data_IF_510994577132
#
_entry.id   IF_510994577132
#
_cell.length_a   1.000
_cell.length_b   1.000
_cell.length_c   1.000
_cell.angle_alpha   90.00
_cell.angle_beta   90.00
_cell.angle_gamma   90.00
#
_symmetry.space_group_name_H-M   'P 1'
#
loop_
_entity.id
_entity.type
_entity.pdbx_description
1 polymer ?
#
# COMPACT_ATOMS: atom_id res chain seq x y z
N UNK A 1 7.22 32.30 -16.38
CA UNK A 1 7.46 33.08 -15.32
C UNK A 1 6.32 33.08 -13.91
N UNK A 2 5.04 33.93 -14.05
CA UNK A 2 4.02 33.59 -13.27
C UNK A 2 3.48 32.64 -12.90
N UNK A 3 3.41 31.13 -13.53
CA UNK A 3 2.73 29.82 -13.63
C UNK A 3 4.40 28.72 -13.24
N UNK A 4 5.38 29.64 -12.50
CA UNK A 4 6.01 29.26 -12.05
C UNK A 4 5.96 29.32 -10.53
N UNK A 5 6.21 30.08 -10.05
CA UNK A 5 5.68 30.99 -8.77
C UNK A 5 4.48 30.43 -8.34
N UNK A 6 3.71 30.11 -8.67
CA UNK A 6 2.48 29.47 -7.99
C UNK A 6 2.68 27.99 -7.70
N UNK A 7 2.86 27.28 -8.70
CA UNK A 7 3.63 25.76 -8.76
C UNK A 7 5.03 25.65 -7.39
N UNK A 8 5.53 26.29 -7.27
CA UNK A 8 6.90 26.10 -6.46
C UNK A 8 6.12 26.63 -4.43
N UNK A 9 5.05 27.79 -4.64
CA UNK A 9 4.07 27.98 -3.89
C UNK A 9 3.18 26.90 -3.17
N UNK A 10 2.73 26.19 -4.79
CA UNK A 10 1.74 24.47 -3.94
C UNK A 10 2.91 23.87 -3.67
N UNK A 11 3.76 23.52 -3.98
CA UNK A 11 4.77 22.28 -3.85
C UNK A 11 5.55 22.81 -2.42
N UNK A 12 5.98 23.94 -1.96
CA UNK A 12 6.14 24.25 -0.35
C UNK A 12 4.60 24.20 0.42
N UNK A 13 3.99 23.76 -0.04
CA UNK A 13 2.62 23.87 1.21
C UNK A 13 2.38 22.02 0.90
N UNK A 14 3.08 20.99 0.04
CA UNK A 14 2.75 20.17 -0.05
C UNK A 14 3.77 18.68 -0.21
N UNK A 15 5.10 19.92 0.13
CA UNK A 15 6.40 19.30 0.45
C UNK A 15 7.00 19.92 1.64
N UNK A 16 8.27 18.94 2.15
CA UNK A 16 9.04 20.02 3.29
C UNK A 16 9.84 21.13 2.51
N UNK A 17 10.23 22.01 3.03
CA UNK A 17 11.13 22.93 2.36
C UNK A 17 12.29 22.33 2.14
N UNK A 18 12.93 21.52 2.65
CA UNK A 18 14.49 20.72 1.83
C UNK A 18 14.17 19.91 0.70
N UNK A 19 13.53 19.25 0.17
CA UNK A 19 12.79 18.81 -0.93
C UNK A 19 12.59 19.40 -2.03
N UNK A 20 12.57 20.74 -1.96
CA UNK A 20 12.38 21.61 -3.16
C UNK A 20 13.11 22.47 -3.37
N UNK A 21 14.74 22.27 -2.75
CA UNK A 21 15.97 23.38 -3.12
C UNK A 21 16.74 22.29 -4.27
N UNK A 22 16.51 21.14 -4.43
CA UNK A 22 17.03 20.24 -5.37
C UNK A 22 16.51 20.30 -6.60
N UNK A 23 15.61 21.03 -6.92
CA UNK A 23 15.30 21.43 -8.58
C UNK A 23 15.76 22.69 -8.74
N UNK A 24 16.24 23.26 -8.35
CA UNK A 24 16.78 24.63 -8.71
C UNK A 24 18.66 25.05 -9.33
N UNK A 25 18.91 24.05 -9.33
CA UNK A 25 20.34 23.62 -9.43
C UNK A 25 20.12 22.64 -10.70
N UNK A 26 20.65 22.89 -11.57
CA UNK A 26 20.70 22.61 -13.12
C UNK A 26 20.90 23.51 -14.08
N UNK A 27 22.13 23.49 -14.74
CA UNK A 27 21.97 24.33 -15.90
C UNK A 27 21.66 24.11 -17.25
N UNK A 28 21.17 25.20 -18.30
CA UNK A 28 20.22 25.04 -19.42
C UNK A 28 21.59 24.37 -20.17
N UNK A 29 21.43 23.09 -20.65
CA UNK A 29 21.49 22.80 -22.51
C UNK A 29 20.82 21.78 -22.63
N UNK A 30 20.47 21.62 -24.14
CA UNK A 30 19.82 20.85 -24.18
C UNK A 30 20.55 19.49 -24.98
N UNK A 31 20.38 18.33 -24.60
CA UNK A 31 20.18 17.36 -25.60
C UNK A 31 19.63 15.80 -24.92
N UNK A 32 18.96 15.15 -26.30
CA UNK A 32 17.63 13.99 -25.88
C UNK A 32 18.36 12.82 -25.24
N UNK A 33 17.19 12.30 -24.43
CA UNK A 33 17.33 10.46 -24.28
C UNK A 33 18.59 10.59 -23.67
N UNK A 34 18.49 10.28 -22.07
CA UNK A 34 19.25 9.15 -20.94
C UNK A 34 19.13 9.78 -19.60
N UNK A 35 18.27 9.93 -18.95
CA UNK A 35 18.62 9.78 -17.41
C UNK A 35 17.39 9.96 -16.58
N UNK A 36 16.54 9.16 -16.16
CA UNK A 36 15.40 9.16 -15.25
C UNK A 36 15.90 8.03 -14.72
N UNK A 37 17.01 8.27 -13.64
CA UNK A 37 17.02 7.34 -12.78
C UNK A 37 18.61 8.04 -12.14
N UNK A 38 18.07 8.77 -10.92
CA UNK A 38 19.04 9.52 -10.04
C UNK A 38 18.07 9.99 -9.15
N UNK A 39 17.41 10.43 -8.12
CA UNK A 39 17.20 10.90 -7.18
C UNK A 39 17.08 10.01 -6.15
N UNK A 40 18.40 9.66 -5.24
CA UNK A 40 18.68 9.29 -4.13
C UNK A 40 18.40 10.06 -2.65
N UNK A 41 17.16 10.46 -2.82
CA UNK A 41 16.49 11.36 -1.49
C UNK A 41 14.83 10.26 -0.87
N UNK A 42 16.03 9.92 0.43
CA UNK A 42 15.05 9.05 1.30
C UNK A 42 14.41 9.66 2.31
N UNK A 43 13.30 10.29 1.50
CA UNK A 43 12.46 10.94 2.13
C UNK A 43 10.68 11.29 1.65
N UNK A 44 10.51 10.54 0.45
CA UNK A 44 9.54 10.23 -0.30
C UNK A 44 8.84 9.02 0.61
N UNK A 45 7.46 9.11 1.20
CA UNK A 45 6.29 8.14 2.14
C UNK A 45 5.90 7.24 1.31
N UNK A 46 5.46 7.70 -0.43
CA UNK A 46 5.22 7.15 -1.52
C UNK A 46 5.53 6.99 -3.01
N UNK A 47 5.81 6.51 -4.06
CA UNK A 47 6.18 7.16 -5.32
C UNK A 47 5.51 8.22 -5.48
N UNK A 48 6.15 9.37 -6.04
CA UNK A 48 5.25 10.19 -7.18
C UNK A 48 4.10 9.51 -7.84
N UNK A 49 3.49 10.34 -7.76
CA UNK A 49 1.93 9.92 -8.59
C UNK A 49 1.97 10.15 -9.90
N UNK A 50 1.82 9.21 -11.07
CA UNK A 50 1.82 9.81 -12.12
C UNK A 50 0.67 10.86 -12.89
N UNK A 51 0.13 11.57 -12.28
CA UNK A 51 -0.64 12.72 -12.35
C UNK A 51 0.04 13.83 -12.42
N UNK A 52 0.90 14.02 -11.52
CA UNK A 52 1.68 14.97 -10.56
C UNK A 52 2.86 15.28 -12.06
N UNK A 53 3.39 14.31 -12.83
CA UNK A 53 4.41 14.13 -13.91
C UNK A 53 4.11 14.77 -15.45
N UNK A 54 2.35 14.66 -15.30
CA UNK A 54 2.00 14.78 -16.84
C UNK A 54 0.87 15.07 -16.90
N UNK A 55 0.41 15.90 -15.81
CA UNK A 55 -1.51 16.51 -15.66
C UNK A 55 -1.32 17.76 -15.72
N UNK A 56 -2.89 18.56 -15.98
CA UNK A 56 -2.88 19.77 -15.52
C UNK A 56 -3.15 20.12 -14.46
N UNK A 57 -3.03 20.81 -13.57
CA UNK A 57 -3.32 20.91 -12.35
C UNK A 57 -4.53 21.10 -11.18
N UNK A 58 -5.52 21.65 -11.99
CA UNK A 58 -6.93 21.84 -12.31
C UNK A 58 -7.46 19.97 -12.47
N UNK A 59 -7.40 19.15 -13.06
CA UNK A 59 -7.25 17.17 -13.53
C UNK A 59 -6.84 16.83 -11.87
N UNK A 60 -5.59 16.95 -11.94
CA UNK A 60 -5.24 16.61 -10.21
C UNK A 60 -5.82 16.86 -9.05
N UNK A 61 -6.25 18.53 -9.24
CA UNK A 61 -7.48 18.81 -7.51
C UNK A 61 -9.04 17.91 -7.53
N UNK A 62 -9.59 17.84 -9.41
CA UNK A 62 -10.53 17.11 -9.46
C UNK A 62 -10.38 15.45 -8.91
N UNK A 63 -9.37 14.78 -9.06
CA UNK A 63 -9.01 13.52 -8.62
C UNK A 63 -8.79 13.79 -6.97
N UNK A 64 -8.04 14.76 -6.46
CA UNK A 64 -8.10 14.77 -4.92
C UNK A 64 -9.27 14.73 -4.20
N UNK A 65 -10.29 15.67 -4.91
CA UNK A 65 -11.92 15.64 -4.18
C UNK A 65 -13.10 14.36 -4.67
N UNK A 66 -12.32 13.47 -4.82
CA UNK A 66 -13.30 12.06 -4.74
C UNK A 66 -13.63 12.29 -3.71
N UNK A 67 -15.06 11.41 -3.71
CA UNK A 67 -15.71 11.67 -2.30
C UNK A 67 -15.03 9.43 -2.21
N UNK A 68 -14.96 9.31 -1.49
CA UNK A 68 -14.47 7.50 -1.45
C UNK A 68 -16.15 6.81 -1.77
N UNK A 69 -17.15 7.30 -0.65
CA UNK A 69 -18.04 6.88 -0.52
C UNK A 69 -19.10 6.42 -1.68
N UNK A 70 -18.69 7.77 -2.10
CA UNK A 70 -19.43 7.55 -4.10
C UNK A 70 -18.82 6.73 -4.83
N UNK A 71 -18.03 5.91 -4.81
CA UNK A 71 -17.70 4.42 -5.21
C UNK A 71 -18.08 3.43 -5.31
N UNK A 72 -18.78 2.79 -6.06
CA UNK A 72 -19.38 1.28 -5.57
C UNK A 72 -18.39 0.37 -4.92
N UNK A 73 -18.86 -0.34 -4.00
CA UNK A 73 -17.91 -1.27 -3.23
C UNK A 73 -17.28 -2.27 -4.30
N UNK A 74 -17.73 -2.99 -4.94
CA UNK A 74 -16.86 -3.56 -6.21
C UNK A 74 -16.50 -3.35 -6.80
N UNK A 75 -16.58 -1.61 -7.65
CA UNK A 75 -15.22 -0.97 -7.99
C UNK A 75 -14.23 -0.36 -7.01
N UNK A 76 -14.40 -0.53 -5.80
CA UNK A 76 -13.54 0.32 -4.63
C UNK A 76 -12.25 -0.78 -4.41
N UNK A 77 -12.78 -2.36 -4.38
CA UNK A 77 -12.61 -3.24 -4.22
C UNK A 77 -11.53 -3.79 -5.14
N UNK A 78 -11.73 -3.60 -6.37
CA UNK A 78 -11.18 -3.95 -8.08
C UNK A 78 -9.76 -3.03 -7.75
N UNK A 79 -10.22 -1.65 -7.13
CA UNK A 79 -8.92 -0.27 -7.23
C UNK A 79 -8.63 -0.47 -6.18
N UNK A 80 -8.88 -0.94 -5.34
CA UNK A 80 -7.59 -1.59 -3.95
C UNK A 80 -6.49 -2.85 -4.77
N UNK A 81 -7.09 -3.70 -5.79
CA UNK A 81 -6.74 -4.67 -6.12
C UNK A 81 -5.75 -4.41 -7.31
N UNK A 82 -5.80 -3.50 -7.99
CA UNK A 82 -5.07 -2.79 -8.70
C UNK A 82 -4.12 -1.96 -8.13
N UNK A 83 -4.06 -1.61 -6.87
CA UNK A 83 -3.60 -0.50 -6.27
C UNK A 83 -2.18 -1.53 -5.36
N UNK A 84 -2.79 -2.59 -4.99
CA UNK A 84 -1.96 -3.55 -4.66
C UNK A 84 -0.99 -4.33 -5.28
N UNK A 85 -1.45 -4.70 -6.79
CA UNK A 85 -0.56 -5.12 -7.79
C UNK A 85 0.49 -4.28 -8.31
N UNK A 86 -0.17 -2.91 -8.40
CA UNK A 86 1.19 -1.77 -9.28
C UNK A 86 2.17 -1.82 -7.67
N UNK A 87 2.02 -1.64 -6.60
CA UNK A 87 3.20 -1.93 -5.49
C UNK A 87 4.18 -3.16 -5.75
N UNK A 88 3.10 -4.19 -5.58
CA UNK A 88 3.65 -5.64 -5.47
C UNK A 88 4.67 -5.77 -6.96
N UNK A 89 4.02 -4.90 -8.39
CA UNK A 89 5.11 -5.21 -9.26
C UNK A 89 6.52 -4.51 -9.63
N UNK A 90 6.88 -3.50 -8.53
CA UNK A 90 7.99 -2.88 -8.44
C UNK A 90 8.75 -3.80 -7.18
N UNK A 91 8.55 -4.57 -6.11
CA UNK A 91 9.21 -4.84 -5.27
C UNK A 91 10.48 -5.77 -5.99
N UNK A 92 11.54 -5.33 -6.14
CA UNK A 92 12.72 -5.99 -6.54
C UNK A 92 12.92 -7.58 -5.91
N UNK A 93 13.09 -8.98 -6.07
CA UNK A 93 13.45 -9.33 -5.76
C UNK A 93 15.09 -9.34 -4.24
N UNK A 94 15.49 -8.54 -5.23
CA UNK A 94 17.10 -8.23 -4.06
C UNK A 94 16.75 -7.71 -2.76
N UNK A 95 15.66 -6.76 -2.59
CA UNK A 95 15.15 -6.16 -1.70
C UNK A 95 14.65 -7.39 -0.32
N UNK A 96 14.36 -8.08 -0.95
CA UNK A 96 13.62 -9.36 -0.08
C UNK A 96 14.83 -10.09 0.46
N UNK A 97 15.55 -10.30 -0.59
CA UNK A 97 16.67 -11.09 0.07
C UNK A 97 17.78 -10.61 1.60
N UNK A 98 17.60 -9.10 1.11
CA UNK A 98 18.28 -8.11 2.12
C UNK A 98 17.40 -8.07 3.36
N UNK A 99 15.97 -8.39 3.29
CA UNK A 99 15.45 -7.83 4.26
C UNK A 99 15.63 -8.66 5.33
N UNK A 100 15.54 -7.87 6.86
CA UNK A 100 15.84 -8.35 7.96
C UNK A 100 15.33 -8.07 8.84
N UNK A 101 14.05 -7.75 8.72
CA UNK A 101 12.73 -6.89 9.66
C UNK A 101 13.29 -4.89 9.52
N UNK A 102 14.11 -4.58 9.52
CA UNK A 102 14.48 -3.52 9.55
C UNK A 102 14.36 -2.94 7.95
N UNK A 103 13.49 -1.34 7.76
CA UNK A 103 13.32 -0.67 6.82
C UNK A 103 14.97 0.39 6.89
N UNK A 104 15.50 -0.75 5.06
CA UNK A 104 16.84 -0.02 4.93
C UNK A 104 16.19 0.63 3.64
N UNK A 105 17.47 1.93 3.86
CA UNK A 105 17.52 2.90 2.61
C UNK A 105 17.48 2.02 1.25
N UNK A 106 17.82 1.10 0.99
CA UNK A 106 18.01 0.02 0.21
C UNK A 106 16.54 -0.34 -0.36
N UNK A 107 15.83 -0.19 0.65
CA UNK A 107 14.75 -1.32 0.71
C UNK A 107 13.21 -0.48 -0.04
N UNK A 108 13.65 0.67 -1.29
CA UNK A 108 12.32 1.44 -1.30
C UNK A 108 10.95 1.19 -1.54
N UNK A 109 10.52 0.05 -2.10
CA UNK A 109 9.68 -0.04 -2.84
C UNK A 109 9.12 -1.46 -1.63
N UNK A 110 9.53 -1.71 -0.74
CA UNK A 110 8.86 -2.75 0.60
C UNK A 110 8.13 -1.64 1.22
N UNK A 111 9.20 -0.27 1.59
CA UNK A 111 8.92 0.67 2.48
C UNK A 111 7.41 1.39 1.70
N UNK A 112 7.20 1.84 0.47
CA UNK A 112 6.52 1.85 -0.03
C UNK A 112 5.07 1.51 0.43
N UNK A 113 5.50 -0.32 -0.18
CA UNK A 113 4.18 -0.74 0.10
C UNK A 113 3.52 -0.79 1.45
N UNK A 114 4.51 -0.83 2.49
CA UNK A 114 4.20 -0.72 3.92
C UNK A 114 3.44 0.40 4.03
N UNK A 115 4.18 1.35 3.62
CA UNK A 115 3.37 2.89 3.78
C UNK A 115 2.08 2.78 3.33
N UNK A 116 1.89 2.70 2.14
CA UNK A 116 0.85 2.27 1.86
C UNK A 116 -0.47 1.56 2.26
N UNK A 117 -0.14 0.37 2.81
CA UNK A 117 -0.81 -0.44 3.84
C UNK A 117 -1.16 0.80 5.46
N UNK A 118 -0.11 0.89 6.06
CA UNK A 118 -0.42 2.47 6.69
C UNK A 118 -1.30 3.45 6.90
N UNK A 119 -0.98 4.05 5.75
CA UNK A 119 -1.72 5.08 5.17
C UNK A 119 -3.48 4.74 4.80
N UNK A 120 -3.66 3.34 3.99
CA UNK A 120 -4.94 3.43 3.68
C UNK A 120 -5.57 2.47 5.59
N UNK A 121 -4.95 1.90 6.01
CA UNK A 121 -5.82 2.09 7.11
C UNK A 121 -6.28 3.09 7.84
N UNK A 122 -5.26 3.89 8.22
CA UNK A 122 -6.07 5.21 8.25
C UNK A 122 -6.82 5.94 8.14
N UNK A 123 -6.76 6.13 6.62
CA UNK A 123 -7.61 6.53 5.76
C UNK A 123 -8.66 5.95 5.89
N UNK A 124 -9.26 4.42 5.81
CA UNK A 124 -10.44 3.85 5.88
C UNK A 124 -10.86 4.49 7.50
N UNK A 125 -10.04 4.35 8.47
CA UNK A 125 -10.27 4.15 9.74
C UNK A 125 -11.16 5.54 9.92
N UNK A 126 -10.71 7.19 9.48
CA UNK A 126 -11.56 8.39 9.28
C UNK A 126 -13.11 8.04 8.68
N UNK A 127 -13.28 7.39 7.57
CA UNK A 127 -14.70 7.19 7.55
C UNK A 127 -15.90 5.93 8.87
N UNK A 128 -14.83 4.68 9.42
CA UNK A 128 -15.71 4.21 10.51
C UNK A 128 -16.01 4.75 10.95
N UNK A 129 -15.97 6.01 11.67
CA UNK A 129 -16.59 6.39 12.98
C UNK A 129 -17.85 6.49 12.50
N UNK A 130 -18.79 6.10 11.73
CA UNK A 130 -20.50 6.38 11.61
C UNK A 130 -20.67 4.91 11.30
N UNK A 131 -21.51 4.37 12.16
CA UNK A 131 -22.46 2.73 12.12
C UNK A 131 -23.12 2.62 10.37
N UNK A 132 -23.04 3.94 9.47
CA UNK A 132 -23.72 4.08 8.31
C UNK A 132 -22.53 3.31 7.16
N UNK A 133 -21.25 3.74 7.51
CA UNK A 133 -20.15 3.30 6.76
C UNK A 133 -19.89 2.32 6.71
N UNK A 134 -19.62 1.56 8.14
CA UNK A 134 -19.25 -0.17 8.15
C UNK A 134 -19.87 -1.01 7.59
N UNK A 135 -21.40 -0.58 6.98
CA UNK A 135 -22.50 -1.30 5.72
C UNK A 135 -21.64 -1.39 4.64
N UNK A 136 -21.00 -0.63 4.40
CA UNK A 136 -19.98 0.33 3.23
C UNK A 136 -18.94 -0.69 2.97
N UNK A 137 -17.99 -0.93 3.78
CA UNK A 137 -16.66 -1.40 4.02
C UNK A 137 -16.73 -2.77 4.12
N UNK A 138 -17.92 -3.60 4.98
CA UNK A 138 -18.41 -5.04 4.88
C UNK A 138 -18.56 -5.33 3.11
N UNK A 139 -18.99 -4.53 2.50
CA UNK A 139 -19.98 -4.73 1.40
C UNK A 139 -18.14 -4.76 0.56
N UNK A 140 -16.99 -3.67 0.31
CA UNK A 140 -16.15 -4.02 0.17
C UNK A 140 -15.66 -5.48 0.48
N UNK A 141 -15.37 -5.96 1.80
CA UNK A 141 -14.44 -6.72 2.07
C UNK A 141 -15.28 -7.85 1.18
N UNK A 142 -16.41 -8.68 1.25
CA UNK A 142 -17.25 -8.93 0.51
C UNK A 142 -16.32 -9.49 -0.97
N UNK A 143 -16.35 -8.62 -1.69
CA UNK A 143 -15.52 -8.00 -2.56
C UNK A 143 -13.93 -8.48 -2.99
N UNK A 144 -13.18 -7.87 -1.67
CA UNK A 144 -12.12 -8.35 -1.63
C UNK A 144 -11.56 -10.03 -1.26
N UNK A 145 -12.49 -10.46 -0.74
CA UNK A 145 -12.03 -11.81 -0.92
C UNK A 145 -12.87 -12.85 -1.68
N UNK A 146 -13.78 -12.36 -2.40
CA UNK A 146 -13.79 -12.70 -3.71
C UNK A 146 -12.93 -12.77 -4.99
N UNK A 147 -12.20 -11.46 -5.21
CA UNK A 147 -10.96 -11.04 -5.56
C UNK A 147 -9.82 -11.58 -5.20
N UNK A 148 -9.60 -12.05 -4.10
CA UNK A 148 -8.70 -13.24 -3.47
C UNK A 148 -7.66 -11.96 -3.12
N UNK A 149 -7.84 -11.10 -2.73
CA UNK A 149 -6.94 -9.80 -2.34
C UNK A 149 -6.84 -9.80 -0.85
N UNK A 150 -6.46 -10.47 -0.13
CA UNK A 150 -6.31 -10.38 1.23
C UNK A 150 -5.26 -9.52 1.85
N UNK A 151 -4.16 -8.47 0.64
CA UNK A 151 -3.63 -7.66 1.65
C UNK A 151 -4.56 -6.28 1.87
N UNK A 152 -5.45 -5.88 1.27
CA UNK A 152 -6.63 -4.91 1.17
C UNK A 152 -7.53 -5.42 2.15
N UNK A 153 -7.95 -6.53 1.99
CA UNK A 153 -8.66 -7.29 3.26
C UNK A 153 -8.31 -7.02 4.56
N UNK A 154 -7.09 -7.27 4.86
CA UNK A 154 -6.32 -7.46 5.95
C UNK A 154 -6.23 -5.44 6.66
N UNK A 155 -5.99 -4.60 5.75
CA UNK A 155 -6.17 -3.27 5.50
C UNK A 155 -7.52 -3.13 6.06
N UNK A 156 -8.49 -3.12 5.88
CA UNK A 156 -9.81 -3.08 6.51
C UNK A 156 -10.09 -3.42 7.29
N UNK A 157 -9.86 -4.82 7.61
CA UNK A 157 -9.91 -5.22 9.06
C UNK A 157 -9.59 -4.49 10.15
N UNK A 158 -8.44 -4.65 10.28
CA UNK A 158 -7.33 -3.35 10.77
C UNK A 158 -7.91 -2.10 11.14
N UNK A 159 -8.59 -1.42 10.24
CA UNK A 159 -8.97 -0.16 10.40
C UNK A 159 -10.34 -0.37 11.61
N UNK A 160 -10.58 -1.50 11.11
CA UNK A 160 -11.92 -1.50 11.69
C UNK A 160 -11.84 -1.89 13.11
N UNK A 161 -11.13 -2.72 13.57
CA UNK A 161 -10.10 -2.78 14.70
C UNK A 161 -10.06 -1.59 15.66
N UNK A 162 -9.30 -0.57 14.57
CA UNK A 162 -9.03 0.73 15.79
C UNK A 162 -10.30 1.16 16.16
N UNK A 163 -11.85 1.20 16.03
CA UNK A 163 -12.85 1.44 16.65
C UNK A 163 -13.91 0.51 17.34
N UNK A 164 -14.37 1.51 18.40
CA UNK A 164 -14.94 1.05 19.29
C UNK A 164 -16.20 0.12 18.58
N UNK A 165 -16.53 -0.88 18.35
CA UNK A 165 -17.72 -1.93 17.40
C UNK A 165 -18.44 -2.53 18.08
N UNK A 166 -19.54 -2.65 17.23
CA UNK A 166 -21.13 -3.45 18.58
C UNK A 166 -20.35 -5.01 18.26
N UNK A 167 -20.76 -5.82 18.93
CA UNK A 167 -20.69 -6.82 18.75
C UNK A 167 -20.90 -8.17 17.36
N UNK A 168 -22.27 -7.46 17.01
CA UNK A 168 -22.43 -7.79 15.67
C UNK A 168 -21.45 -7.15 14.56
N UNK A 169 -21.28 -6.24 14.39
CA UNK A 169 -20.15 -5.53 13.60
C UNK A 169 -18.78 -6.51 13.55
N UNK A 170 -18.53 -7.16 14.48
CA UNK A 170 -17.21 -7.73 15.12
C UNK A 170 -17.13 -9.58 14.72
N UNK A 171 -18.45 -9.65 14.79
CA UNK A 171 -18.37 -10.98 14.03
C UNK A 171 -18.50 -11.15 12.21
N UNK A 172 -19.21 -10.06 12.14
CA UNK A 172 -19.01 -10.08 10.44
C UNK A 172 -17.66 -9.99 9.98
N UNK A 173 -17.27 -8.74 10.55
CA UNK A 173 -15.71 -9.04 10.26
C UNK A 173 -15.14 -9.82 10.54
N UNK A 174 -14.66 -10.56 11.76
CA UNK A 174 -14.54 -12.63 12.00
C UNK A 174 -14.73 -13.12 10.84
N UNK A 175 -15.59 -13.25 9.88
CA UNK A 175 -16.22 -14.02 9.32
C UNK A 175 -15.89 -13.82 7.92
N UNK A 176 -15.71 -12.29 7.69
CA UNK A 176 -15.13 -11.95 6.35
C UNK A 176 -13.43 -11.89 5.99
N UNK A 177 -12.62 -12.00 7.47
CA UNK A 177 -11.38 -11.75 7.74
C UNK A 177 -10.96 -13.14 8.37
N UNK A 178 -11.66 -13.87 8.24
CA UNK A 178 -10.87 -15.98 8.81
C UNK A 178 -10.11 -16.31 8.51
N UNK A 179 -9.33 -15.71 7.61
CA UNK A 179 -7.50 -16.29 7.42
C UNK A 179 -6.99 -16.07 8.58
N UNK A 180 -6.62 -17.15 9.39
CA UNK A 180 -5.77 -16.58 10.55
C UNK A 180 -4.05 -16.80 9.93
N UNK A 181 -3.09 -16.32 10.20
CA UNK A 181 -1.68 -15.99 9.92
C UNK A 181 -1.03 -17.46 9.54
N UNK A 182 -1.95 -18.65 10.56
CA UNK A 182 -0.70 -20.03 10.52
C UNK A 182 -1.70 -20.48 9.57
N UNK A 183 -3.56 -20.36 9.00
CA UNK A 183 -4.08 -20.68 7.78
C UNK A 183 -3.39 -20.25 6.69
N UNK A 184 -2.57 -19.07 6.40
CA UNK A 184 -2.58 -18.39 5.07
C UNK A 184 -1.20 -19.31 5.46
N UNK A 185 0.08 -18.67 6.35
CA UNK A 185 1.15 -19.78 5.94
C UNK A 185 1.37 -21.42 5.82
N UNK A 186 0.21 -21.91 5.88
CA UNK A 186 -0.17 -23.12 5.69
C UNK A 186 -0.43 -23.25 4.20
N UNK A 187 -0.85 -22.32 3.40
CA UNK A 187 -1.24 -22.03 1.92
C UNK A 187 0.48 -22.05 1.39
N UNK A 188 0.79 -21.09 2.00
CA UNK A 188 2.34 -20.68 1.53
C UNK A 188 2.92 -22.11 1.36
N UNK A 189 3.16 -23.08 2.32
CA UNK A 189 4.01 -24.42 2.48
C UNK A 189 3.49 -25.07 1.41
N UNK A 190 1.95 -24.94 0.62
CA UNK A 190 1.48 -25.94 -0.13
C UNK A 190 1.09 -25.18 -1.76
N UNK A 191 1.87 -23.98 -1.58
CA UNK A 191 1.78 -23.39 -2.73
C UNK A 191 2.25 -24.23 -4.30
N UNK A 192 3.65 -24.74 -4.09
CA UNK A 192 3.76 -25.56 -5.29
C UNK A 192 3.24 -26.85 -5.67
N UNK A 193 2.49 -27.24 -4.83
CA UNK A 193 1.48 -28.37 -5.00
C UNK A 193 -0.01 -27.71 -5.59
N UNK A 194 -0.41 -26.90 -4.67
CA UNK A 194 -1.89 -26.13 -5.23
C UNK A 194 -1.45 -24.62 -5.29
N UNK A 195 -0.99 -24.59 -6.78
CA UNK A 195 -0.64 -22.61 -6.67
C UNK A 195 -2.01 -21.96 -6.86
N UNK A 196 -2.53 -21.58 -5.80
CA UNK A 196 -3.74 -20.39 -5.58
C UNK A 196 -3.20 -19.18 -5.94
N UNK A 197 -4.19 -18.45 -6.83
CA UNK A 197 -3.88 -17.12 -7.06
C UNK A 197 -4.33 -16.06 -6.35
N UNK A 198 -3.52 -15.16 -5.24
CA UNK A 198 -4.15 -14.11 -4.65
C UNK A 198 -3.22 -13.18 -3.58
N UNK A 199 -3.39 -12.43 -3.10
CA UNK A 199 -2.78 -11.08 -3.23
C UNK A 199 -1.97 -11.26 -1.12
N UNK A 200 -1.44 -12.27 -0.65
CA UNK A 200 -1.12 -12.41 0.53
C UNK A 200 -0.49 -11.05 1.23
N UNK A 201 -1.35 -10.83 2.49
CA UNK A 201 -1.23 -9.97 3.47
C UNK A 201 -0.01 -9.18 3.71
N UNK A 202 0.66 -8.19 3.06
CA UNK A 202 2.66 -7.88 3.23
C UNK A 202 2.69 -7.90 4.19
N UNK A 203 2.12 -7.53 5.28
CA UNK A 203 2.81 -7.71 6.72
C UNK A 203 3.45 -9.09 7.07
N UNK A 204 2.35 -9.85 6.67
CA UNK A 204 2.97 -11.50 6.99
C UNK A 204 3.62 -11.79 6.19
N UNK A 205 3.26 -11.47 4.52
CA UNK A 205 4.71 -11.91 3.44
C UNK A 205 5.99 -11.78 4.23
N UNK A 206 5.98 -10.47 4.67
CA UNK A 206 7.12 -9.93 5.01
C UNK A 206 7.71 -10.45 6.45
N UNK A 207 7.66 -10.75 7.68
CA UNK A 207 7.59 -11.53 8.75
C UNK A 207 8.12 -13.39 7.98
N UNK A 208 7.61 -13.62 7.09
CA UNK A 208 7.49 -14.95 6.50
C UNK A 208 8.79 -14.77 5.95
N UNK A 209 9.37 -13.53 4.73
CA UNK A 209 10.63 -13.28 4.83
C UNK A 209 11.73 -13.37 5.34
N UNK A 210 11.55 -12.40 6.56
CA UNK A 210 12.53 -12.40 7.68
C UNK A 210 12.18 -13.80 8.24
N UNK A 211 11.71 -14.51 8.90
CA UNK A 211 12.16 -15.68 9.67
C UNK A 211 12.67 -16.49 8.60
N UNK A 212 12.59 -16.87 7.09
CA UNK A 212 13.40 -17.36 6.18
C UNK A 212 14.35 -16.92 6.38
N UNK A 213 14.70 -15.32 6.00
CA UNK A 213 16.18 -14.83 6.36
C UNK A 213 17.21 -15.00 7.64
N UNK A 214 16.49 -14.73 8.75
CA UNK A 214 17.28 -15.48 9.88
C UNK A 214 17.69 -16.91 9.91
N UNK A 215 16.69 -17.42 9.26
CA UNK A 215 17.55 -19.16 8.92
C UNK A 215 17.66 -19.92 7.67
N UNK A 216 18.46 -19.45 7.20
CA UNK A 216 19.34 -19.17 6.13
C UNK A 216 19.54 -20.96 6.04
N UNK A 217 20.00 -21.69 7.15
CA UNK A 217 20.76 -22.97 7.73
C UNK A 217 19.59 -24.24 7.46
N UNK A 218 18.40 -23.77 7.80
CA UNK A 218 17.26 -24.78 7.45
C UNK A 218 16.26 -24.94 6.17
N UNK A 219 16.58 -26.09 5.72
CA UNK A 219 15.82 -26.23 4.30
C UNK A 219 14.93 -25.99 4.27
N UNK A 220 13.51 -26.05 5.47
CA UNK A 220 12.22 -25.45 5.45
C UNK A 220 11.95 -23.90 5.38
N UNK A 221 12.77 -23.34 5.78
CA UNK A 221 12.82 -21.87 5.86
C UNK A 221 13.41 -21.23 4.87
N UNK A 222 14.20 -21.84 3.70
CA UNK A 222 14.64 -21.41 2.40
C UNK A 222 13.60 -22.21 1.26
N UNK A 223 13.12 -23.15 1.50
CA UNK A 223 11.89 -23.58 0.74
C UNK A 223 10.70 -22.93 1.05
N UNK A 224 10.15 -22.64 1.66
CA UNK A 224 9.24 -21.54 2.40
C UNK A 224 9.57 -20.11 1.68
N UNK A 225 10.94 -19.14 1.68
CA UNK A 225 11.72 -18.30 0.66
C UNK A 225 11.17 -18.59 -0.47
N UNK A 226 11.49 -19.44 -1.12
CA UNK A 226 11.04 -19.91 -2.52
C UNK A 226 9.89 -20.10 -2.90
N UNK A 227 9.13 -20.49 -2.08
CA UNK A 227 8.00 -20.30 -2.45
C UNK A 227 7.14 -19.01 -2.46
N UNK A 228 7.29 -18.02 -1.32
CA UNK A 228 6.94 -16.48 -1.62
C UNK A 228 7.37 -15.69 -2.28
N UNK A 229 8.57 -16.18 -3.22
CA UNK A 229 9.14 -15.49 -4.26
C UNK A 229 8.36 -16.51 -5.78
N UNK A 230 8.31 -17.17 -5.96
CA UNK A 230 7.35 -17.68 -7.06
C UNK A 230 6.21 -17.25 -6.65
N UNK A 231 5.60 -17.27 -5.83
CA UNK A 231 3.97 -16.17 -5.45
C UNK A 231 4.09 -14.54 -6.24
N UNK A 232 5.10 -13.93 -5.27
CA UNK A 232 6.14 -12.94 -6.07
C UNK A 232 6.03 -12.43 -7.22
N UNK A 233 6.72 -13.62 -8.29
CA UNK A 233 6.59 -13.38 -9.32
C UNK A 233 5.40 -13.88 -10.39
N UNK A 234 4.78 -14.80 -9.75
CA UNK A 234 3.49 -14.96 -10.43
C UNK A 234 2.48 -13.80 -10.62
N UNK A 235 2.49 -12.87 -9.45
CA UNK A 235 1.47 -11.91 -9.04
C UNK A 235 2.17 -10.99 -10.22
N UNK A 236 3.19 -10.61 -10.35
CA UNK A 236 4.08 -9.39 -11.38
C UNK A 236 3.60 -9.95 -12.77
N UNK A 237 4.09 -11.54 -12.59
CA UNK A 237 3.60 -11.32 -14.35
C UNK A 237 2.11 -12.02 -14.66
N UNK A 238 1.76 -12.16 -14.21
CA UNK A 238 -0.20 -12.67 -14.59
C UNK A 238 -0.96 -11.23 -14.49
N UNK A 239 -0.37 -10.63 -13.10
CA UNK A 239 -1.75 -9.81 -13.01
C UNK A 239 -1.12 -8.32 -13.57
N UNK A 240 -0.09 -8.00 -13.98
CA UNK A 240 0.44 -6.61 -14.19
C UNK A 240 -0.43 -6.46 -15.57
N UNK A 241 -0.32 -7.30 -16.56
CA UNK A 241 -0.38 -7.34 -18.09
C UNK A 241 -2.40 -6.82 -18.16
N UNK A 242 -2.87 -7.70 -17.46
CA UNK A 242 -4.18 -7.91 -17.40
C UNK A 242 -5.23 -6.39 -16.56
N UNK A 243 -4.47 -5.54 -15.54
CA UNK A 243 -5.38 -4.42 -14.86
C UNK A 243 -4.32 -3.29 -14.74
N UNK A 244 -4.56 -2.07 -15.08
CA UNK A 244 -4.10 -0.80 -14.99
C UNK A 244 -4.68 0.09 -14.14
N UNK A 245 -4.59 0.62 -12.87
CA UNK A 245 -5.13 1.55 -12.20
C UNK A 245 -5.07 2.54 -13.02
N UNK A 246 -6.70 3.32 -13.07
CA UNK A 246 -7.03 4.44 -13.74
C UNK A 246 -5.97 5.48 -13.25
N UNK A 247 -5.29 6.33 -14.03
CA UNK A 247 -4.23 7.31 -13.43
C UNK A 247 -4.96 8.07 -12.17
N UNK A 248 -6.23 8.59 -12.68
CA UNK A 248 -7.44 9.42 -11.69
C UNK A 248 -7.67 8.93 -10.04
N UNK A 249 -7.34 7.59 -10.05
CA UNK A 249 -7.94 7.16 -8.86
C UNK A 249 -6.01 6.64 -8.41
N UNK A 250 -4.99 6.46 -9.30
CA UNK A 250 -3.97 6.20 -8.21
C UNK A 250 -3.55 7.61 -7.59
N UNK A 251 -3.91 8.65 -8.45
CA UNK A 251 -3.45 9.78 -7.66
C UNK A 251 -4.69 10.20 -6.64
N UNK A 252 -5.77 9.62 -6.80
CA UNK A 252 -6.55 9.52 -5.63
C UNK A 252 -6.53 9.17 -4.26
N UNK A 253 -5.91 7.98 -4.05
CA UNK A 253 -4.99 7.05 -3.21
C UNK A 253 -3.79 7.62 -3.06
N UNK A 254 -2.96 7.55 -4.23
CA UNK A 254 -1.47 8.09 -3.57
C UNK A 254 -1.69 9.75 -2.69
N UNK A 255 -2.48 10.81 -2.71
CA UNK A 255 -3.07 11.69 -2.32
C UNK A 255 -3.85 11.39 -0.86
N UNK A 256 -4.55 10.69 -0.83
CA UNK A 256 -5.14 10.26 0.45
C UNK A 256 -3.96 9.38 1.63
N UNK A 257 -4.01 8.58 1.03
CA UNK A 257 -2.83 7.78 1.81
C UNK A 257 -1.54 8.76 2.36
N UNK A 258 -0.80 9.94 1.31
CA UNK A 258 0.42 10.25 1.69
C UNK A 258 -0.29 11.33 3.39
N UNK A 259 -1.71 12.12 2.61
CA UNK A 259 -2.43 12.70 4.12
C UNK A 259 -2.68 12.23 5.54
N UNK A 260 -2.49 10.92 5.16
CA UNK A 260 -2.96 10.52 6.25
C UNK A 260 -1.65 9.71 6.71
N UNK A 261 -0.52 9.35 6.31
CA UNK A 261 0.51 9.08 7.09
C UNK A 261 1.23 10.33 7.62
N UNK A 262 1.16 11.23 6.87
CA UNK A 262 1.47 12.78 7.61
C UNK A 262 0.85 13.25 8.80
N UNK A 263 -0.28 12.72 9.00
CA UNK A 263 -1.38 13.52 10.24
C UNK A 263 -1.77 14.61 9.69
N UNK A 264 -2.27 14.83 8.62
CA UNK A 264 -2.64 15.95 8.02
C UNK A 264 -4.10 15.84 7.46
N UNK A 265 -4.88 14.52 7.72
CA UNK A 265 -6.20 13.87 7.78
C UNK A 265 -7.24 14.58 8.95
N UNK A 266 -7.97 14.63 8.65
CA UNK A 266 -8.63 15.34 9.70
C UNK A 266 -9.03 13.58 10.71
N UNK A 267 -8.04 13.37 11.32
CA UNK A 267 -8.50 12.80 11.96
C UNK A 267 -8.25 13.01 13.86
N UNK A 268 -9.89 14.03 14.18
CA UNK A 268 -9.69 14.22 15.61
C UNK A 268 -8.64 13.68 16.41
N UNK A 269 -7.97 14.25 17.57
CA UNK A 269 -7.02 13.78 18.14
C UNK A 269 -7.14 12.49 18.49
N UNK A 270 -5.90 11.25 18.00
CA UNK A 270 -5.72 10.49 18.86
C UNK A 270 -4.46 9.53 17.86
N UNK A 271 -3.41 10.04 17.70
CA UNK A 271 -2.19 9.68 17.07
C UNK A 271 -1.61 8.40 18.58
N UNK A 272 -2.04 7.45 17.99
CA UNK A 272 -1.87 6.12 18.32
C UNK A 272 -0.27 5.64 18.14
N UNK A 273 0.61 5.76 18.81
CA UNK A 273 1.64 5.42 18.47
C UNK A 273 2.12 3.93 18.40
N UNK A 274 2.95 3.56 17.54
CA UNK A 274 3.43 2.41 17.25
C UNK A 274 2.84 1.12 17.61
N UNK A 275 1.66 0.47 16.95
CA UNK A 275 1.07 -1.29 17.78
C UNK A 275 2.05 -2.02 16.37
N UNK A 276 3.54 -1.87 17.34
CA UNK A 276 4.75 -2.95 16.81
C UNK A 276 4.19 -3.71 18.64
N UNK A 277 3.55 -5.02 18.16
CA UNK A 277 3.96 -5.79 19.53
C UNK A 277 2.23 -6.83 20.42
N UNK A 278 1.51 -6.41 19.48
CA UNK A 278 0.18 -7.82 19.53
C UNK A 278 0.65 -8.69 18.63
N UNK A 279 1.64 -9.82 19.02
CA UNK A 279 1.84 -11.04 19.20
C UNK A 279 1.36 -11.93 20.16
N UNK A 280 0.02 -12.30 20.08
CA UNK A 280 -0.53 -13.29 20.85
C UNK A 280 -0.15 -14.63 20.40
N UNK A 281 0.64 -15.22 21.32
CA UNK A 281 0.71 -16.58 21.48
C UNK A 281 -0.86 -16.88 21.91
N UNK A 282 -1.07 -17.75 21.38
CA UNK A 282 -2.03 -18.88 21.68
C UNK A 282 -1.30 -20.47 20.95
#
# INVERSE_FOLDING_TARGET
MAHEEEIFAFLSKCYAKEDIKNIHNSPTNMDTTTTYLNTNNTTEILPLSYYISKSKLSSARKAEGIDLLSIPPKKLARLLTDLDILFISRINPTELVEYDGTPKKNHPNISYLKNKNTGLINFFSSFLRSAKNHKYFLRVMKHLKTLRNLNSLECISKAFRTQKLSQSITQEINKEADDSYFSLRQKVDFYSTEPEVFIYPFDFFLKDVEDSNLNINQEDAAERFCRLMEMLIFLQNNLKSERRLKNKYEHFFFYNIQKFIRGEGDAGEEVYENVEGAFLIL
#
